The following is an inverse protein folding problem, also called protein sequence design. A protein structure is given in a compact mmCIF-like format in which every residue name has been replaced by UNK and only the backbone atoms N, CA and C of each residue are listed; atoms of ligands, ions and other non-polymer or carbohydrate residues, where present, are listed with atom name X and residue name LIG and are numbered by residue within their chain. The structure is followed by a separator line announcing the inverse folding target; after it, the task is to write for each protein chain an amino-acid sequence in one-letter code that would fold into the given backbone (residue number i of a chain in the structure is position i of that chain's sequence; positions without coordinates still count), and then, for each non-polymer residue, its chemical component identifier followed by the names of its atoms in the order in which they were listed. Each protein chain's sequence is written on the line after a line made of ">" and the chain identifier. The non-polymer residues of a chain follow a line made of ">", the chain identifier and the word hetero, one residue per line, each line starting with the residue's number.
data_IF_299458785873
#
_entry.id   IF_299458785873
#
_cell.length_a   1.000
_cell.length_b   1.000
_cell.length_c   1.000
_cell.angle_alpha   90.00
_cell.angle_beta   90.00
_cell.angle_gamma   90.00
#
_symmetry.space_group_name_H-M   'P 1'
#
loop_
_entity.id
_entity.type
_entity.pdbx_description
1 polymer ?
#
# COMPACT_ATOMS: atom_id res chain seq x y z
N UNK A 1 19.23 36.34 -4.51
CA UNK A 1 19.70 36.07 -2.98
C UNK A 1 18.36 35.27 -2.02
N UNK A 2 17.14 36.72 -2.27
CA UNK A 2 16.20 35.78 -1.37
C UNK A 2 15.51 34.38 -2.01
N UNK A 3 15.66 33.99 -3.22
CA UNK A 3 14.64 33.14 -4.21
C UNK A 3 16.14 31.58 -3.15
N UNK A 4 17.36 32.23 -2.70
CA UNK A 4 17.87 30.86 -2.54
C UNK A 4 18.05 30.68 -0.90
N UNK A 5 17.82 31.96 -0.32
CA UNK A 5 17.42 32.11 1.12
C UNK A 5 15.98 31.38 2.04
N UNK A 6 15.36 31.39 1.04
CA UNK A 6 13.78 30.33 1.10
C UNK A 6 14.34 29.13 0.96
N UNK A 7 14.38 29.07 -0.45
CA UNK A 7 14.58 27.79 -0.53
C UNK A 7 15.57 26.85 0.82
N UNK A 8 16.86 27.27 1.53
CA UNK A 8 17.36 26.78 2.21
C UNK A 8 16.60 26.73 3.50
N UNK A 9 16.21 27.98 3.72
CA UNK A 9 15.22 27.32 5.20
C UNK A 9 14.03 26.94 5.00
N UNK A 10 13.15 26.56 4.09
CA UNK A 10 12.17 25.62 3.68
C UNK A 10 13.04 23.91 3.80
N UNK A 11 14.36 23.53 3.63
CA UNK A 11 15.20 22.56 3.59
C UNK A 11 15.36 22.68 5.19
N UNK A 12 16.05 23.19 5.93
CA UNK A 12 16.67 23.80 6.85
C UNK A 12 15.17 22.79 7.79
N UNK A 13 14.40 23.87 7.87
CA UNK A 13 12.42 23.21 8.46
C UNK A 13 12.44 21.93 8.12
N UNK A 14 12.14 21.70 7.03
CA UNK A 14 11.81 19.92 6.56
C UNK A 14 12.86 18.75 7.26
N UNK A 15 14.16 19.27 7.38
CA UNK A 15 15.81 18.49 8.09
C UNK A 15 14.87 18.17 9.77
N UNK A 16 14.57 19.36 10.46
CA UNK A 16 14.13 19.52 12.12
C UNK A 16 13.01 18.64 12.26
N UNK A 17 11.95 19.20 11.20
CA UNK A 17 10.42 17.99 11.12
C UNK A 17 11.05 16.71 10.90
N UNK A 18 11.91 15.96 10.44
CA UNK A 18 12.09 15.11 10.30
C UNK A 18 12.62 14.23 11.55
N UNK A 19 13.76 15.35 12.31
CA UNK A 19 14.23 14.61 13.25
C UNK A 19 13.92 14.74 14.53
N UNK A 20 12.53 15.48 14.56
CA UNK A 20 11.84 15.67 15.56
C UNK A 20 11.10 14.16 15.29
N UNK A 21 10.57 13.59 14.63
CA UNK A 21 9.46 12.43 14.10
C UNK A 21 10.57 11.30 14.69
N UNK A 22 11.91 11.51 13.87
CA UNK A 22 12.88 9.91 14.71
C UNK A 22 13.12 10.20 16.20
N UNK A 23 13.01 11.03 16.56
CA UNK A 23 13.58 11.34 18.31
C UNK A 23 11.98 10.98 18.62
N UNK A 24 10.57 11.27 18.82
CA UNK A 24 9.32 10.89 19.02
C UNK A 24 8.95 9.77 18.64
N UNK A 25 9.16 9.07 17.07
CA UNK A 25 9.27 7.66 17.03
C UNK A 25 10.38 6.88 18.30
N UNK A 26 10.95 7.03 18.33
CA UNK A 26 12.26 5.91 19.13
C UNK A 26 11.89 6.30 20.78
N UNK A 27 10.99 7.49 21.13
CA UNK A 27 10.52 7.87 22.20
C UNK A 27 9.68 7.13 22.91
N UNK A 28 8.76 6.65 21.49
CA UNK A 28 7.40 6.20 22.05
C UNK A 28 7.12 4.83 21.49
N UNK A 29 8.17 4.47 20.72
CA UNK A 29 7.70 2.91 20.22
C UNK A 29 9.00 1.94 20.35
N UNK A 30 10.36 2.65 20.89
CA UNK A 30 10.95 2.11 20.87
C UNK A 30 11.94 1.89 19.51
N UNK A 31 11.82 2.02 18.52
CA UNK A 31 11.67 2.29 17.13
C UNK A 31 11.41 1.22 16.46
N UNK A 32 9.95 0.69 16.40
CA UNK A 32 9.09 -0.36 16.18
C UNK A 32 8.26 0.57 15.26
N UNK A 33 7.68 1.77 15.33
CA UNK A 33 7.40 2.51 14.65
C UNK A 33 7.52 3.86 14.50
N UNK A 34 7.74 3.58 12.91
CA UNK A 34 8.18 5.07 12.55
C UNK A 34 6.94 6.53 11.74
N UNK A 35 6.66 7.43 12.30
CA UNK A 35 5.84 8.18 11.44
C UNK A 35 6.83 9.49 10.75
N UNK A 36 6.35 9.45 9.62
CA UNK A 36 6.94 10.48 8.68
C UNK A 36 5.45 11.36 7.60
N UNK A 37 4.18 11.28 8.30
CA UNK A 37 3.49 11.67 7.51
C UNK A 37 3.68 13.29 7.54
N UNK A 38 3.15 13.74 6.19
CA UNK A 38 2.71 15.46 6.38
C UNK A 38 4.32 16.06 6.36
N UNK A 39 5.31 15.90 5.65
CA UNK A 39 6.44 15.88 5.89
C UNK A 39 6.72 16.58 4.46
N UNK A 40 6.26 16.51 3.65
CA UNK A 40 5.78 16.97 2.25
C UNK A 40 7.19 16.43 1.29
N UNK A 41 7.29 15.09 1.64
CA UNK A 41 8.30 14.87 0.96
C UNK A 41 8.37 14.09 -0.52
N UNK A 42 9.22 14.51 -1.43
CA UNK A 42 9.32 14.80 -2.54
C UNK A 42 9.88 13.29 -3.45
N UNK A 43 11.12 12.80 -1.99
CA UNK A 43 12.23 11.60 -2.40
C UNK A 43 11.89 11.26 -0.74
N UNK A 44 12.22 9.82 -0.17
CA UNK A 44 12.35 9.27 0.74
C UNK A 44 13.96 9.07 1.09
N UNK A 45 13.89 9.20 2.54
CA UNK A 45 14.81 9.21 3.24
C UNK A 45 15.92 8.63 2.75
N UNK A 46 17.47 8.71 2.90
CA UNK A 46 18.38 7.32 2.75
C UNK A 46 17.99 6.17 3.81
N UNK A 47 18.17 5.07 3.05
CA UNK A 47 17.31 3.35 3.72
C UNK A 47 18.49 3.20 4.39
N UNK A 48 19.64 4.19 4.41
CA UNK A 48 20.77 3.07 5.37
C UNK A 48 20.71 3.87 6.38
N UNK A 49 20.52 5.46 6.69
CA UNK A 49 20.42 6.51 7.61
C UNK A 49 19.17 5.77 8.67
N UNK A 50 17.80 5.31 8.00
CA UNK A 50 17.10 4.96 8.33
C UNK A 50 16.65 3.07 8.95
N UNK A 51 17.31 2.43 8.78
CA UNK A 51 17.51 1.03 8.93
C UNK A 51 18.61 0.90 10.12
N UNK A 52 20.01 2.26 10.65
CA UNK A 52 20.73 1.85 11.39
C UNK A 52 20.01 2.88 12.84
N UNK A 53 19.09 4.04 12.41
CA UNK A 53 18.25 4.30 13.47
C UNK A 53 17.06 3.11 13.95
N UNK A 54 16.37 2.94 12.94
CA UNK A 54 14.95 1.88 13.01
C UNK A 54 15.31 0.28 12.97
N UNK A 55 16.42 -0.49 13.31
CA UNK A 55 16.45 -1.65 12.62
C UNK A 55 15.55 -2.71 12.74
N UNK A 56 14.50 -2.66 13.76
CA UNK A 56 13.13 -3.65 13.86
C UNK A 56 11.96 -2.38 14.13
N UNK A 57 11.63 -1.79 12.61
CA UNK A 57 10.91 -1.26 12.24
C UNK A 57 9.29 -2.18 11.54
N UNK A 58 8.65 -1.78 12.43
CA UNK A 58 7.55 -2.84 11.86
C UNK A 58 6.29 -2.19 11.46
N UNK A 59 6.32 -0.84 11.94
CA UNK A 59 5.16 0.12 11.41
C UNK A 59 5.59 1.25 10.72
N UNK A 60 5.57 1.36 9.09
CA UNK A 60 5.78 2.69 8.59
C UNK A 60 4.69 3.54 8.02
N UNK A 61 4.64 5.07 8.68
CA UNK A 61 3.56 5.28 7.82
C UNK A 61 4.47 7.14 7.50
N UNK A 62 4.26 7.14 5.83
CA UNK A 62 4.37 7.89 4.92
C UNK A 62 3.28 8.50 4.11
N UNK A 63 2.03 8.75 4.78
CA UNK A 63 1.41 9.22 4.32
C UNK A 63 1.23 10.55 4.53
N UNK A 64 0.51 11.01 3.21
CA UNK A 64 0.13 12.76 3.09
C UNK A 64 1.77 13.46 2.71
N UNK A 65 2.59 12.05 1.72
CA UNK A 65 4.02 13.32 1.14
C UNK A 65 3.68 13.25 -0.53
N UNK A 66 4.66 13.95 -1.32
CA UNK A 66 4.72 14.01 -2.37
C UNK A 66 5.19 12.80 -2.81
N UNK A 67 5.41 11.78 -2.66
CA UNK A 67 6.24 10.57 -3.01
C UNK A 67 5.77 9.75 -4.49
N UNK A 68 6.21 9.31 -5.50
CA UNK A 68 6.75 9.34 -7.16
C UNK A 68 6.53 7.72 -7.11
N UNK A 69 7.57 7.05 -6.37
CA UNK A 69 7.64 5.86 -5.86
C UNK A 69 8.30 5.13 -4.64
N UNK A 70 8.08 3.98 -4.16
CA UNK A 70 8.63 3.48 -2.71
C UNK A 70 10.54 3.22 -2.89
N UNK A 71 11.17 3.38 -2.17
CA UNK A 71 12.64 3.03 -2.78
C UNK A 71 12.94 1.38 -2.77
N UNK A 72 13.77 1.44 -3.59
CA UNK A 72 14.19 0.40 -4.20
C UNK A 72 15.02 -0.45 -2.78
N UNK A 73 14.66 -1.83 -2.21
CA UNK A 73 15.22 -2.78 -1.23
C UNK A 73 14.51 -2.00 -0.21
N UNK A 74 12.83 -1.54 -0.03
CA UNK A 74 12.56 -0.78 1.26
C UNK A 74 12.42 -2.33 1.99
N UNK A 75 12.14 -3.55 1.66
CA UNK A 75 11.75 -4.50 2.19
C UNK A 75 13.25 -5.39 2.80
N UNK A 76 14.36 -4.92 1.90
CA UNK A 76 16.08 -5.45 2.42
C UNK A 76 15.93 -4.39 3.75
N UNK A 77 15.57 -3.18 3.91
CA UNK A 77 16.06 -2.17 4.74
C UNK A 77 15.57 -2.30 6.42
N UNK A 78 13.73 -3.37 5.28
CA UNK A 78 12.97 -2.91 7.03
C UNK A 78 12.19 -4.64 6.84
N UNK A 79 12.88 -6.05 7.25
CA UNK A 79 12.13 -7.29 6.65
C UNK A 79 11.25 -7.43 8.02
N UNK A 80 11.43 -6.90 8.77
CA UNK A 80 10.47 -6.76 10.21
C UNK A 80 9.28 -6.15 9.79
N UNK A 81 8.79 -5.54 8.34
CA UNK A 81 7.59 -4.73 8.41
C UNK A 81 6.13 -5.55 8.31
N UNK A 82 5.23 -4.94 9.17
CA UNK A 82 3.99 -5.76 9.58
C UNK A 82 2.80 -4.41 8.58
N UNK A 83 2.98 -3.58 9.03
CA UNK A 83 1.88 -2.34 8.36
C UNK A 83 2.53 -1.16 7.60
N UNK A 84 2.56 -0.98 6.32
CA UNK A 84 3.02 0.33 6.02
C UNK A 84 1.79 0.87 5.16
N UNK A 85 1.59 2.43 5.14
CA UNK A 85 0.84 3.15 5.48
C UNK A 85 1.40 4.53 4.56
N UNK A 86 1.31 4.30 3.00
CA UNK A 86 1.58 5.03 1.70
C UNK A 86 0.34 6.08 1.22
N UNK A 87 -0.54 6.42 1.95
CA UNK A 87 -2.18 6.37 1.36
C UNK A 87 -1.51 8.29 0.83
N UNK A 88 -2.51 8.72 0.28
CA UNK A 88 -2.15 10.28 0.10
C UNK A 88 -0.60 10.56 -0.51
N UNK A 89 0.11 9.80 -1.80
CA UNK A 89 1.14 10.51 -2.28
C UNK A 89 0.77 10.05 -4.02
N UNK A 90 1.92 10.53 -4.70
CA UNK A 90 1.80 10.33 -5.50
C UNK A 90 2.60 9.06 -6.71
N UNK A 91 2.36 8.14 -6.14
CA UNK A 91 3.14 6.82 -6.58
C UNK A 91 2.08 6.34 -7.63
N UNK A 92 2.76 6.03 -8.44
CA UNK A 92 2.59 5.23 -10.41
C UNK A 92 2.46 4.08 -10.49
N UNK A 93 3.34 3.32 -9.45
CA UNK A 93 3.96 2.27 -9.40
C UNK A 93 3.87 1.37 -8.27
N UNK A 94 3.54 -0.33 -7.93
CA UNK A 94 4.10 -0.72 -6.68
C UNK A 94 5.35 -1.63 -7.47
N UNK A 95 6.56 -1.54 -7.21
CA UNK A 95 7.23 -2.09 -7.65
C UNK A 95 7.85 -3.53 -6.38
N UNK A 96 8.06 -4.98 -7.33
CA UNK A 96 8.03 -5.98 -6.60
C UNK A 96 9.40 -5.98 -5.90
N UNK A 97 11.17 -4.88 -6.81
CA UNK A 97 11.88 -4.42 -5.78
C UNK A 97 12.29 -3.64 -4.88
N UNK A 98 10.91 -3.01 -4.62
CA UNK A 98 10.68 -1.95 -2.86
C UNK A 98 9.98 -3.04 -2.10
N UNK A 99 8.64 -3.38 -2.28
CA UNK A 99 7.89 -3.93 -1.65
C UNK A 99 7.53 -5.92 -1.73
N UNK A 100 8.08 -6.29 -2.44
CA UNK A 100 7.77 -7.90 -3.15
C UNK A 100 8.42 -8.66 -2.47
N UNK A 101 9.38 -8.52 -1.25
CA UNK A 101 9.69 -8.90 -0.37
C UNK A 101 9.61 -9.07 1.12
N UNK A 102 8.53 -8.07 1.30
CA UNK A 102 8.05 -7.94 2.69
C UNK A 102 7.21 -9.18 3.31
N UNK A 103 7.51 -10.57 3.37
CA UNK A 103 6.89 -11.48 3.63
C UNK A 103 6.31 -11.47 5.36
N UNK A 104 6.45 -10.52 6.16
CA UNK A 104 5.37 -9.91 7.19
C UNK A 104 4.60 -8.84 7.48
N UNK A 105 5.12 -8.52 5.99
CA UNK A 105 3.37 -7.15 6.04
C UNK A 105 2.08 -8.04 5.68
N UNK A 106 1.36 -7.50 6.50
CA UNK A 106 -0.18 -7.71 7.16
C UNK A 106 -1.09 -6.46 6.30
N UNK A 107 -0.77 -5.39 6.82
CA UNK A 107 -1.37 -4.45 6.28
C UNK A 107 -0.36 -3.30 5.32
N UNK A 108 -1.17 -2.95 3.93
CA UNK A 108 -0.97 -2.43 2.73
C UNK A 108 -1.79 -1.59 2.35
N UNK A 109 -1.50 -0.25 2.98
CA UNK A 109 -2.48 0.93 2.26
C UNK A 109 -1.93 1.95 1.38
N UNK A 110 -2.41 2.09 0.34
CA UNK A 110 -1.65 2.72 -1.08
C UNK A 110 -2.79 3.66 -1.49
N UNK A 111 -4.44 4.03 -0.50
CA UNK A 111 -5.20 4.40 -1.41
C UNK A 111 -4.25 5.90 -1.63
N UNK A 112 -5.22 6.57 -2.32
CA UNK A 112 -5.20 7.83 -3.23
C UNK A 112 -3.65 8.08 -3.60
N UNK A 113 -3.38 7.83 -4.58
CA UNK A 113 -2.35 7.21 -5.38
C UNK A 113 -2.50 7.53 -6.87
N UNK A 114 -1.17 7.49 -7.69
CA UNK A 114 -1.57 7.41 -9.05
C UNK A 114 -1.42 5.84 -9.87
N UNK A 115 -1.60 4.96 -8.75
CA UNK A 115 -1.28 3.55 -9.46
C UNK A 115 -2.54 3.14 -10.59
N UNK A 116 -1.81 2.75 -11.59
CA UNK A 116 -2.42 1.98 -12.99
C UNK A 116 -2.49 0.35 -12.80
N UNK A 117 -1.84 -0.32 -12.22
CA UNK A 117 -1.72 -1.58 -12.30
C UNK A 117 -1.16 -2.13 -10.99
N UNK A 118 -1.79 -3.50 -10.54
CA UNK A 118 -1.59 -4.06 -9.53
C UNK A 118 -0.69 -5.31 -10.30
N UNK A 119 0.83 -5.45 -10.00
CA UNK A 119 1.60 -6.32 -10.85
C UNK A 119 1.63 -7.58 -9.83
N UNK A 120 1.70 -9.06 -10.36
CA UNK A 120 1.53 -9.87 -9.56
C UNK A 120 2.59 -10.03 -8.88
N UNK A 121 3.91 -9.80 -9.48
CA UNK A 121 5.21 -10.61 -8.71
C UNK A 121 5.29 -9.67 -7.72
N UNK A 122 4.79 -8.51 -7.62
CA UNK A 122 4.37 -7.52 -6.18
C UNK A 122 4.30 -7.94 -5.38
N UNK A 123 3.09 -9.10 -5.38
CA UNK A 123 2.07 -9.33 -4.34
C UNK A 123 2.82 -11.00 -3.93
N UNK A 124 3.52 -11.54 -4.60
CA UNK A 124 3.73 -13.15 -4.92
C UNK A 124 4.68 -13.65 -3.70
N UNK A 125 5.20 -12.97 -2.95
CA UNK A 125 5.84 -13.20 -1.53
C UNK A 125 5.30 -12.10 -0.03
N UNK A 126 3.81 -11.81 -0.24
CA UNK A 126 3.24 -10.91 0.51
C UNK A 126 2.49 -12.53 1.42
N UNK A 127 3.15 -12.73 1.89
CA UNK A 127 2.29 -14.56 2.31
C UNK A 127 1.71 -14.22 3.39
N UNK A 128 2.17 -13.13 4.46
CA UNK A 128 1.05 -12.66 5.51
C UNK A 128 0.18 -11.21 5.53
N UNK A 129 0.13 -10.90 3.81
CA UNK A 129 -0.93 -9.80 3.76
C UNK A 129 -2.15 -9.84 3.92
N UNK A 130 -2.97 -9.25 4.94
CA UNK A 130 -4.47 -9.50 5.30
C UNK A 130 -5.20 -8.27 4.44
N UNK A 131 -4.74 -7.29 4.55
CA UNK A 131 -5.17 -6.26 4.18
C UNK A 131 -4.42 -5.39 3.17
N UNK A 132 -5.53 -4.86 2.21
CA UNK A 132 -4.65 -4.46 1.13
C UNK A 132 -5.69 -3.24 0.67
N UNK A 133 -5.44 -1.88 1.10
CA UNK A 133 -5.89 -0.89 0.87
C UNK A 133 -5.67 -0.05 -0.82
N UNK A 134 -6.29 0.06 -1.58
CA UNK A 134 -5.73 0.67 -3.15
C UNK A 134 -6.89 1.60 -3.81
N UNK A 135 -7.75 2.42 -2.72
CA UNK A 135 -8.67 3.01 -2.96
C UNK A 135 -8.49 4.14 -3.97
N UNK A 136 -8.98 4.90 -4.64
CA UNK A 136 -9.06 6.09 -5.18
C UNK A 136 -7.78 6.04 -6.29
N UNK A 137 -7.28 4.81 -6.59
CA UNK A 137 -6.55 5.27 -7.70
C UNK A 137 -7.24 5.06 -9.37
N UNK A 138 -5.44 4.70 -10.35
CA UNK A 138 -6.04 4.65 -11.59
C UNK A 138 -6.09 3.34 -12.52
N UNK A 139 -6.35 2.13 -11.11
CA UNK A 139 -6.12 0.76 -11.82
C UNK A 139 -7.10 0.23 -12.77
N UNK A 140 -6.56 -0.13 -13.54
CA UNK A 140 -7.49 -0.49 -14.86
C UNK A 140 -7.78 -1.86 -14.64
N UNK A 141 -6.93 -2.35 -14.83
CA UNK A 141 -6.77 -4.31 -14.66
C UNK A 141 -6.15 -4.93 -13.31
N UNK A 142 -6.64 -6.25 -12.78
CA UNK A 142 -6.13 -7.06 -12.12
C UNK A 142 -5.35 -7.91 -12.66
N UNK A 143 -4.02 -8.33 -12.32
CA UNK A 143 -3.47 -9.21 -13.30
C UNK A 143 -2.66 -9.79 -12.03
N UNK A 144 -3.40 -11.08 -11.39
CA UNK A 144 -2.97 -11.74 -10.46
C UNK A 144 -2.40 -12.99 -10.63
N UNK A 145 -2.41 -14.06 -12.19
CA UNK A 145 -1.75 -14.79 -12.57
C UNK A 145 -0.27 -14.66 -12.59
N UNK A 146 0.68 -15.57 -12.48
CA UNK A 146 1.85 -15.58 -12.89
C UNK A 146 2.43 -16.10 -14.20
N UNK A 147 2.46 -15.66 -15.51
CA UNK A 147 3.02 -16.37 -16.64
C UNK A 147 4.28 -17.47 -16.32
N UNK A 148 4.36 -17.66 -14.71
CA UNK A 148 5.36 -18.85 -14.59
C UNK A 148 4.59 -19.83 -14.40
N UNK A 149 4.36 -20.89 -14.62
CA UNK A 149 3.75 -22.27 -15.03
C UNK A 149 4.02 -22.83 -13.32
N UNK A 150 5.36 -22.61 -12.90
CA UNK A 150 5.85 -23.46 -11.86
C UNK A 150 5.41 -23.03 -10.51
N UNK A 151 4.92 -21.58 -10.40
CA UNK A 151 4.44 -21.04 -9.04
C UNK A 151 2.85 -21.12 -9.23
N UNK A 152 2.38 -22.07 -7.70
CA UNK A 152 0.98 -21.63 -7.61
C UNK A 152 0.09 -20.05 -7.62
N UNK A 153 -0.76 -20.16 -8.48
CA UNK A 153 -1.59 -19.09 -8.53
C UNK A 153 -2.24 -18.15 -7.29
N UNK A 154 -1.18 -17.16 -7.09
CA UNK A 154 -2.28 -16.55 -5.70
C UNK A 154 -0.89 -17.09 -4.36
N UNK A 155 0.08 -17.94 -4.50
CA UNK A 155 0.80 -18.42 -3.67
C UNK A 155 1.21 -17.30 -2.39
N UNK A 156 1.08 -16.16 -2.72
CA UNK A 156 1.29 -14.75 -2.09
C UNK A 156 0.60 -14.41 -1.38
N UNK A 157 -0.94 -14.49 -1.71
CA UNK A 157 -2.07 -13.11 -1.21
C UNK A 157 -3.02 -15.10 -0.71
N UNK A 158 -2.62 -15.44 -0.26
CA UNK A 158 -3.17 -16.80 0.78
C UNK A 158 -4.20 -16.10 1.57
N UNK A 159 -3.45 -15.48 2.52
CA UNK A 159 -4.16 -14.57 3.52
C UNK A 159 -4.57 -13.23 3.48
N UNK A 160 -4.86 -12.86 2.14
CA UNK A 160 -5.43 -11.70 1.92
C UNK A 160 -7.29 -11.83 2.44
N UNK A 161 -7.86 -10.98 3.22
CA UNK A 161 -9.32 -11.11 3.72
C UNK A 161 -9.66 -9.76 3.29
N UNK A 162 -9.17 -8.50 2.89
CA UNK A 162 -9.69 -7.02 2.62
C UNK A 162 -8.82 -6.59 1.60
N UNK A 163 -9.69 -6.60 0.69
CA UNK A 163 -9.14 -5.80 -0.42
C UNK A 163 -10.43 -4.90 -1.10
N UNK A 164 -9.65 -3.23 -0.57
CA UNK A 164 -10.52 -2.45 -1.09
C UNK A 164 -9.67 -1.93 -2.33
N UNK A 165 -10.63 -1.71 -3.15
CA UNK A 165 -10.60 -0.82 -4.68
C UNK A 165 -11.55 -0.40 -5.20
N UNK A 166 -12.35 0.52 -4.31
CA UNK A 166 -13.20 1.61 -4.60
C UNK A 166 -12.26 2.83 -5.24
N UNK A 167 -13.46 3.34 -6.22
CA UNK A 167 -12.88 4.99 -6.87
C UNK A 167 -11.52 4.43 -7.56
N UNK A 168 -11.71 3.20 -8.49
CA UNK A 168 -10.67 3.26 -9.68
C UNK A 168 -11.16 3.00 -10.76
N UNK A 169 -10.50 2.73 -12.05
CA UNK A 169 -11.03 2.62 -13.09
C UNK A 169 -10.64 1.13 -13.94
N UNK A 170 -11.11 0.31 -12.81
CA UNK A 170 -11.33 -1.39 -13.54
C UNK A 170 -11.82 -1.45 -14.37
N UNK A 171 -11.42 -1.93 -15.44
CA UNK A 171 -12.76 -2.52 -16.47
C UNK A 171 -12.45 -3.99 -16.89
N UNK A 172 -11.58 -4.86 -16.23
CA UNK A 172 -12.00 -5.92 -16.14
C UNK A 172 -10.92 -7.03 -14.92
N UNK A 173 -11.52 -8.25 -14.87
CA UNK A 173 -11.20 -8.45 -13.21
C UNK A 173 -10.86 -10.00 -13.90
N UNK A 174 -9.60 -10.89 -13.75
CA UNK A 174 -9.25 -11.91 -14.62
C UNK A 174 -9.52 -12.79 -13.61
N UNK A 175 -10.54 -14.20 -14.06
CA UNK A 175 -11.26 -15.53 -13.40
C UNK A 175 -10.35 -15.63 -12.50
N UNK A 176 -8.95 -16.13 -13.08
CA UNK A 176 -7.80 -16.72 -11.98
C UNK A 176 -7.25 -15.95 -10.69
N UNK A 177 -7.90 -14.37 -10.57
CA UNK A 177 -7.43 -13.68 -9.45
C UNK A 177 -8.90 -14.08 -8.10
N UNK A 178 -9.62 -15.48 -8.52
CA UNK A 178 -10.18 -15.67 -7.68
C UNK A 178 -9.94 -16.76 -7.08
N UNK A 179 -9.01 -17.48 -7.30
CA UNK A 179 -8.15 -18.76 -6.82
C UNK A 179 -7.18 -18.07 -6.69
N UNK A 180 -6.71 -16.96 -6.85
CA UNK A 180 -5.28 -16.23 -5.73
C UNK A 180 -5.55 -15.64 -4.76
N UNK A 181 -7.16 -15.50 -4.33
CA UNK A 181 -7.54 -14.75 -3.05
C UNK A 181 -8.67 -15.77 -2.32
N UNK A 182 -7.75 -16.90 -1.72
CA UNK A 182 -8.80 -18.02 -1.57
C UNK A 182 -9.68 -17.69 0.10
N UNK A 183 -8.91 -16.79 0.57
CA UNK A 183 -9.35 -16.22 2.29
C UNK A 183 -10.05 -15.15 1.76
N UNK A 184 -10.46 -14.38 0.67
CA UNK A 184 -10.87 -13.18 0.50
C UNK A 184 -12.82 -13.29 1.48
N UNK A 185 -12.56 -12.12 1.99
CA UNK A 185 -14.08 -11.74 2.99
C UNK A 185 -14.99 -10.18 2.78
N UNK A 186 -14.06 -9.83 2.39
CA UNK A 186 -14.19 -8.00 2.20
C UNK A 186 -13.83 -8.03 0.94
N UNK A 187 -14.53 -7.56 -0.34
CA UNK A 187 -14.07 -6.50 -1.51
C UNK A 187 -15.27 -5.69 -2.11
N UNK A 188 -14.14 -4.35 -1.81
CA UNK A 188 -15.61 -3.11 -2.08
C UNK A 188 -14.50 -2.61 -4.05
N UNK A 189 -15.46 -2.82 -4.51
CA UNK A 189 -15.39 -2.88 -6.02
C UNK A 189 -15.97 -1.39 -6.50
N UNK A 190 -17.19 -0.42 -5.49
CA UNK A 190 -17.52 -0.01 -5.79
C UNK A 190 -16.85 2.04 -6.39
N UNK A 191 -17.56 2.69 -7.00
CA UNK A 191 -16.73 3.50 -7.87
C UNK A 191 -16.10 3.31 -9.21
N UNK A 192 -16.30 1.88 -9.78
CA UNK A 192 -15.31 1.50 -10.87
C UNK A 192 -16.48 1.07 -12.17
N UNK A 193 -16.89 2.30 -12.77
CA UNK A 193 -17.90 2.79 -13.82
C UNK A 193 -17.76 1.96 -15.16
N UNK A 194 -16.45 1.54 -15.19
CA UNK A 194 -15.78 1.02 -16.41
C UNK A 194 -15.91 -0.81 -16.24
N UNK A 195 -16.45 -1.26 -15.12
CA UNK A 195 -15.80 -2.90 -14.79
C UNK A 195 -16.96 -3.58 -15.75
N UNK A 196 -17.19 -3.99 -16.38
CA UNK A 196 -17.98 -4.69 -17.43
C UNK A 196 -17.72 -6.56 -17.11
N UNK A 197 -16.88 -6.80 -16.29
CA UNK A 197 -16.45 -8.49 -15.97
C UNK A 197 -15.73 -8.43 -14.96
N UNK A 198 -16.08 -9.30 -14.07
CA UNK A 198 -15.95 -9.63 -12.20
C UNK A 198 -16.48 -11.24 -12.36
N UNK A 199 -15.13 -12.04 -11.94
CA UNK A 199 -15.55 -12.99 -11.49
C UNK A 199 -17.05 -13.26 -10.67
N UNK A 200 -17.84 -14.10 -10.57
CA UNK A 200 -19.19 -14.78 -10.57
C UNK A 200 -18.87 -14.61 -8.42
N UNK A 201 -17.95 -14.85 -7.97
CA UNK A 201 -17.53 -15.43 -6.78
C UNK A 201 -16.98 -13.61 -5.75
N UNK A 202 -16.42 -13.03 -6.71
CA UNK A 202 -16.12 -11.86 -5.97
C UNK A 202 -17.10 -10.84 -6.28
N UNK A 203 -17.67 -10.97 -7.31
CA UNK A 203 -19.46 -10.00 -7.13
C UNK A 203 -20.29 -10.15 -6.14
N UNK A 204 -20.40 -11.72 -6.05
CA UNK A 204 -21.46 -11.43 -4.91
C UNK A 204 -20.58 -11.30 -3.26
N UNK A 205 -19.24 -11.30 -3.25
CA UNK A 205 -18.78 -11.35 -1.86
C UNK A 205 -19.08 -9.90 -2.10
N UNK A 206 -18.79 -8.69 -3.20
CA UNK A 206 -19.41 -7.39 -3.02
C UNK A 206 -20.68 -6.52 -2.75
N UNK A 207 -21.51 -7.66 -3.40
CA UNK A 207 -22.95 -7.38 -3.02
C UNK A 207 -23.50 -7.56 -1.53
N UNK A 208 -22.73 -8.55 -1.22
CA UNK A 208 -23.06 -9.30 -0.02
C UNK A 208 -22.78 -8.24 1.07
N UNK A 209 -21.42 -7.46 0.95
CA UNK A 209 -21.03 -6.34 1.86
C UNK A 209 -21.28 -5.17 1.48
N UNK A 210 -21.68 -4.67 0.58
CA UNK A 210 -22.87 -3.73 0.22
C UNK A 210 -24.24 -3.49 0.94
N UNK A 211 -24.82 -4.48 1.16
CA UNK A 211 -26.16 -4.90 1.54
C UNK A 211 -25.70 -4.77 3.05
N UNK A 212 -24.61 -5.04 3.64
CA UNK A 212 -23.90 -5.07 5.14
C UNK A 212 -23.84 -3.74 5.33
N UNK A 213 -23.48 -2.70 4.29
CA UNK A 213 -23.39 -1.67 4.90
C UNK A 213 -24.61 -0.53 4.75
N UNK A 214 -25.06 -1.17 4.08
CA UNK A 214 -26.48 -0.61 3.85
C UNK A 214 -27.38 -0.50 5.28
N UNK A 215 -27.03 -1.91 5.92
CA UNK A 215 -27.94 -1.89 6.92
C UNK A 215 -27.45 -1.15 8.24
N UNK A 216 -26.33 -0.99 8.29
CA UNK A 216 -25.71 -0.36 9.15
C UNK A 216 -25.37 0.77 8.97
N UNK A 217 -25.73 1.86 8.08
CA UNK A 217 -26.33 2.97 7.95
C UNK A 217 -27.65 3.48 8.32
N UNK A 218 -28.97 2.54 8.49
CA UNK A 218 -30.12 2.92 8.60
C UNK A 218 -30.72 2.92 10.15
N UNK A 219 -29.38 2.79 10.54
CA UNK A 219 -30.09 3.47 12.63
C UNK A 219 -29.41 4.30 12.41
N UNK A 220 -29.99 5.59 12.61
CA UNK A 220 -29.93 7.05 13.01
C UNK A 220 -31.70 7.82 12.81
#
# INVERSE_FOLDING_TARGET
>A
MEQQEDQQEVLSARVAALEQRYAASLAQSNGLTLDLSGLQLTEFPTLEELSSKFPRLRQLNIRRNALHSLPEGLARAFPQLVSLNACENALEELSAVSIGALRSLQRLNVAHNRIRELPVATFERLEALEELDARGNFIEKIKLDSEDEKLPVGAGLCKLQVLLLADNRLQTIDPTTTDALPNLRVIDLSGNPDLTEAPERLRRLHERNLLLHSRTNGVN
#
